data_IF_210052533241
#
_entry.id   IF_210052533241
#
_cell.length_a   1.000
_cell.length_b   1.000
_cell.length_c   1.000
_cell.angle_alpha   90.00
_cell.angle_beta   90.00
_cell.angle_gamma   90.00
#
_symmetry.space_group_name_H-M   'P 1'
#
loop_
_entity.id
_entity.type
_entity.pdbx_description
1 polymer ?
#
# COMPACT_ATOMS: atom_id res chain seq x y z
N UNK A 1 11.55 9.04 3.33
CA UNK A 1 10.03 8.65 3.49
C UNK A 1 9.63 7.54 2.34
N UNK A 2 9.98 8.29 1.14
CA UNK A 2 9.17 7.17 0.05
C UNK A 2 9.68 5.58 0.28
N UNK A 3 10.84 5.23 0.79
CA UNK A 3 11.48 3.77 0.45
C UNK A 3 10.51 2.67 1.58
N UNK A 4 10.40 3.89 2.45
CA UNK A 4 9.60 3.03 3.62
C UNK A 4 8.20 2.59 3.57
N UNK A 5 7.76 3.99 2.60
CA UNK A 5 6.63 3.52 2.23
C UNK A 5 6.22 2.40 1.31
N UNK A 6 6.76 2.27 -0.05
CA UNK A 6 7.37 0.97 -0.71
C UNK A 6 7.69 -0.08 -0.11
N UNK A 7 7.93 -0.22 0.56
CA UNK A 7 8.48 -1.31 1.79
C UNK A 7 6.94 -1.75 2.33
N UNK A 8 6.38 -1.23 2.65
CA UNK A 8 5.22 -1.51 3.39
C UNK A 8 3.78 -2.05 1.99
N UNK A 9 4.06 -1.11 1.71
CA UNK A 9 3.38 -1.22 -0.30
C UNK A 9 3.82 -2.81 -0.86
N UNK A 10 4.88 -3.42 -0.61
CA UNK A 10 5.39 -4.87 -1.05
C UNK A 10 4.65 -5.50 -0.22
N UNK A 11 5.29 -4.96 1.06
CA UNK A 11 4.44 -5.76 2.36
C UNK A 11 3.09 -6.52 2.45
N UNK A 12 2.41 -5.73 1.96
CA UNK A 12 0.67 -5.74 1.87
C UNK A 12 0.67 -6.77 0.39
N UNK A 13 1.42 -6.21 -0.38
CA UNK A 13 0.88 -6.90 -1.45
C UNK A 13 1.16 -9.01 -1.10
N UNK A 14 2.56 -8.69 -1.04
CA UNK A 14 3.04 -10.12 -0.52
C UNK A 14 1.86 -10.99 -0.20
N UNK A 15 0.79 -10.50 0.46
CA UNK A 15 0.20 -11.17 1.42
C UNK A 15 -0.91 -11.38 1.09
N UNK A 16 -1.13 -10.70 -0.48
CA UNK A 16 -2.23 -11.31 -1.41
C UNK A 16 -1.97 -12.71 -1.86
N UNK A 17 -3.12 -12.91 -2.38
CA UNK A 17 -3.38 -14.59 -2.96
C UNK A 17 -3.08 -14.75 -4.49
N UNK A 18 -2.16 -15.10 -5.29
CA UNK A 18 -1.58 -14.38 -6.45
C UNK A 18 -2.47 -15.07 -7.43
N UNK A 19 -3.36 -15.73 -7.07
CA UNK A 19 -4.28 -16.27 -7.80
C UNK A 19 -5.73 -15.73 -8.10
N UNK A 20 -5.96 -14.36 -6.85
CA UNK A 20 -7.05 -13.99 -7.27
C UNK A 20 -6.83 -12.56 -8.18
N UNK A 21 -8.11 -12.51 -8.39
CA UNK A 21 -7.93 -11.67 -10.01
C UNK A 21 -9.50 -11.24 -9.73
N UNK A 22 -9.84 -9.65 -10.21
CA UNK A 22 -10.19 -8.98 -10.93
C UNK A 22 -10.94 -8.61 -11.99
N UNK A 23 -12.31 -8.32 -12.24
CA UNK A 23 -12.66 -8.05 -13.62
C UNK A 23 -12.64 -6.58 -13.88
N UNK A 24 -11.27 -6.44 -15.27
CA UNK A 24 -11.50 -5.22 -15.80
C UNK A 24 -12.28 -5.05 -16.91
N UNK A 25 -12.96 -4.03 -17.13
CA UNK A 25 -14.25 -3.97 -18.21
C UNK A 25 -14.96 -2.90 -18.24
N UNK A 26 -15.78 -2.68 -19.11
CA UNK A 26 -16.70 -1.02 -19.23
C UNK A 26 -18.19 -2.07 -19.02
N UNK A 27 -18.32 -1.41 -17.66
CA UNK A 27 -19.92 -1.55 -17.61
C UNK A 27 -20.96 -0.79 -18.42
N UNK A 28 -21.45 -1.12 -19.21
CA UNK A 28 -22.42 -0.25 -19.99
C UNK A 28 -23.76 -1.05 -19.60
N UNK A 29 -24.72 0.17 -18.80
CA UNK A 29 -26.21 -0.11 -18.75
C UNK A 29 -26.65 -0.35 -19.72
N UNK A 30 -27.43 -1.05 -20.89
CA UNK A 30 -28.90 -0.98 -21.56
C UNK A 30 -29.71 -0.16 -21.08
N UNK A 31 -30.48 0.43 -21.73
CA UNK A 31 -31.78 1.03 -21.45
C UNK A 31 -32.47 0.68 -20.61
N UNK A 32 -32.73 -0.70 -21.08
CA UNK A 32 -33.63 -1.63 -20.09
C UNK A 32 -33.14 -2.29 -18.46
N UNK A 33 -31.92 -1.39 -18.27
CA UNK A 33 -31.51 -1.72 -16.84
C UNK A 33 -30.65 -2.70 -17.05
N UNK A 34 -30.69 -3.63 -17.96
CA UNK A 34 -29.75 -4.92 -17.86
C UNK A 34 -28.03 -4.53 -17.90
N UNK A 35 -26.97 -4.79 -17.51
CA UNK A 35 -25.18 -4.79 -17.96
C UNK A 35 -25.46 -5.90 -18.98
N UNK A 36 -24.78 -5.13 -20.13
CA UNK A 36 -24.00 -5.49 -20.81
C UNK A 36 -22.70 -6.13 -20.63
N UNK A 37 -22.87 -7.10 -19.80
CA UNK A 37 -21.95 -8.00 -19.45
C UNK A 37 -22.11 -8.74 -20.45
N UNK A 38 -22.13 -9.08 -21.76
CA UNK A 38 -22.28 -9.63 -22.26
C UNK A 38 -20.98 -10.80 -22.27
N UNK A 39 -21.26 -12.08 -22.46
CA UNK A 39 -20.56 -12.66 -22.54
C UNK A 39 -19.61 -13.32 -23.94
N UNK A 40 -19.74 -11.83 -24.73
CA UNK A 40 -19.97 -12.13 -26.04
C UNK A 40 -18.57 -12.14 -26.63
N UNK A 41 -17.33 -10.81 -25.66
CA UNK A 41 -16.69 -10.86 -25.87
C UNK A 41 -15.38 -11.63 -25.05
N UNK A 42 -14.63 -12.55 -24.84
CA UNK A 42 -14.09 -12.98 -23.49
C UNK A 42 -12.72 -12.35 -23.62
N UNK A 43 -12.39 -10.85 -24.76
CA UNK A 43 -11.25 -10.11 -24.36
C UNK A 43 -11.75 -8.72 -23.72
N UNK A 44 -12.76 -8.79 -23.77
CA UNK A 44 -13.43 -7.30 -22.96
C UNK A 44 -13.57 -7.20 -21.06
N UNK A 45 -13.92 -8.62 -20.92
CA UNK A 45 -13.76 -8.86 -19.36
C UNK A 45 -12.20 -9.08 -19.32
N UNK A 46 -11.11 -8.46 -19.15
CA UNK A 46 -9.86 -8.72 -19.14
C UNK A 46 -9.75 -8.99 -17.25
N UNK A 47 -9.52 -10.58 -16.84
CA UNK A 47 -9.39 -10.72 -16.02
C UNK A 47 -7.70 -10.67 -15.27
N UNK A 48 -7.31 -9.53 -14.75
CA UNK A 48 -6.64 -8.79 -14.44
C UNK A 48 -6.00 -9.54 -12.90
N UNK A 49 -4.33 -9.77 -12.24
CA UNK A 49 -4.44 -9.92 -11.27
C UNK A 49 -4.52 -8.92 -10.16
N UNK A 50 -5.29 -9.20 -9.41
CA UNK A 50 -5.30 -8.18 -8.31
C UNK A 50 -4.39 -7.40 -7.46
N UNK A 51 -3.56 -8.30 -7.01
CA UNK A 51 -2.13 -7.87 -6.85
C UNK A 51 -1.64 -7.00 -7.48
N UNK A 52 -1.50 -5.58 -7.34
CA UNK A 52 -0.63 -4.28 -7.48
C UNK A 52 -1.96 -3.93 -8.86
N UNK A 53 -3.30 -4.59 -9.08
CA UNK A 53 -4.19 -3.66 -9.71
C UNK A 53 -4.22 -2.49 -9.60
N UNK A 54 -4.52 -1.16 -10.07
CA UNK A 54 -4.85 -0.09 -9.57
C UNK A 54 -6.03 -0.13 -8.69
N UNK A 55 -7.08 -0.39 -8.59
CA UNK A 55 -8.29 -0.60 -7.69
C UNK A 55 -7.64 -1.16 -6.10
N UNK A 56 -6.40 -1.93 -6.49
CA UNK A 56 -6.22 -2.76 -5.06
C UNK A 56 -4.80 -1.73 -4.30
N UNK A 57 -4.13 -0.69 -5.37
CA UNK A 57 -3.03 -0.34 -4.95
C UNK A 57 -3.63 1.51 -4.70
N UNK A 58 -4.70 1.69 -4.65
CA UNK A 58 -5.70 2.54 -4.35
C UNK A 58 -6.19 2.30 -3.27
N UNK A 59 -6.69 0.85 -2.48
CA UNK A 59 -7.08 1.04 -1.22
C UNK A 59 -5.99 1.04 -0.31
N UNK A 60 -4.89 0.41 -1.14
CA UNK A 60 -3.23 0.23 -0.48
C UNK A 60 -3.04 1.46 -0.08
N UNK A 61 -2.62 2.49 -0.77
CA UNK A 61 -2.41 3.76 -0.22
C UNK A 61 -2.66 4.70 1.42
N UNK A 62 -4.25 4.15 1.03
CA UNK A 62 -5.03 4.36 1.96
C UNK A 62 -4.66 4.09 3.53
N UNK A 63 -4.40 2.78 3.27
CA UNK A 63 -3.97 1.90 4.65
C UNK A 63 -2.96 2.08 5.17
N UNK A 64 -1.52 2.25 3.91
CA UNK A 64 -0.17 2.07 4.50
C UNK A 64 0.14 3.29 4.79
N UNK A 65 -0.68 4.79 4.14
CA UNK A 65 -0.48 6.03 5.14
C UNK A 65 -0.62 5.71 6.84
N UNK A 66 -1.54 5.46 7.05
CA UNK A 66 -1.79 4.64 8.72
C UNK A 66 -0.75 4.27 9.34
N UNK A 67 -0.22 3.74 8.55
CA UNK A 67 1.45 2.46 9.12
C UNK A 67 2.52 3.01 9.20
N UNK A 68 2.64 4.27 8.64
CA UNK A 68 3.81 5.60 8.74
C UNK A 68 3.89 5.89 10.03
N UNK A 69 2.94 5.84 10.91
CA UNK A 69 3.12 6.15 12.41
C UNK A 69 3.73 5.03 13.16
N UNK A 70 4.03 3.92 13.14
CA UNK A 70 4.84 3.21 13.27
C UNK A 70 6.45 3.10 12.99
N UNK A 71 6.96 4.45 12.35
CA UNK A 71 8.40 4.71 11.85
C UNK A 71 8.75 6.01 12.78
N UNK A 72 10.41 5.61 12.83
CA UNK A 72 10.45 6.79 13.43
C UNK A 72 11.99 7.23 12.68
N UNK A 73 12.39 8.72 12.68
CA UNK A 73 13.60 9.09 12.06
C UNK A 73 15.09 8.92 12.72
N UNK A 74 16.05 8.21 11.99
CA UNK A 74 17.36 7.65 12.18
C UNK A 74 17.96 8.72 11.72
N UNK A 75 19.10 9.82 12.27
CA UNK A 75 20.25 10.15 12.10
C UNK A 75 21.66 9.41 11.52
N UNK A 76 21.73 9.16 10.93
CA UNK A 76 23.14 8.62 10.03
C UNK A 76 24.24 9.25 11.13
N UNK A 77 25.01 9.15 12.22
CA UNK A 77 26.08 9.67 13.01
C UNK A 77 27.36 10.35 11.76
N UNK A 78 27.80 9.48 10.55
CA UNK A 78 28.56 10.10 9.64
C UNK A 78 28.15 10.53 8.98
N UNK A 79 26.74 10.30 8.05
CA UNK A 79 26.79 11.44 6.97
C UNK A 79 25.71 12.07 7.50
N UNK A 80 24.89 12.17 8.40
CA UNK A 80 24.14 13.23 9.26
C UNK A 80 22.81 13.16 7.63
N UNK A 81 22.71 11.92 7.58
CA UNK A 81 20.94 11.52 6.42
C UNK A 81 20.27 10.88 7.21
N UNK A 82 19.08 11.73 7.25
CA UNK A 82 17.75 11.30 7.49
C UNK A 82 17.24 9.91 7.02
N UNK A 83 17.20 8.62 7.84
CA UNK A 83 16.43 7.57 7.29
C UNK A 83 15.59 7.34 8.38
N UNK A 84 14.31 6.39 7.60
CA UNK A 84 13.09 6.41 8.36
C UNK A 84 13.37 4.42 8.86
N UNK A 85 12.88 4.42 9.56
CA UNK A 85 12.87 2.66 10.48
C UNK A 85 11.86 2.66 11.29
N UNK A 86 11.13 1.08 11.14
CA UNK A 86 10.10 1.08 11.59
C UNK A 86 10.44 0.64 13.15
N UNK A 87 9.67 0.95 13.98
CA UNK A 87 10.10 1.07 15.29
C UNK A 87 9.11 -0.47 16.15
N UNK A 88 7.77 -0.75 15.46
CA UNK A 88 7.35 -1.90 15.51
C UNK A 88 7.16 -2.40 14.42
N UNK A 89 7.52 -3.66 14.72
CA UNK A 89 7.22 -5.08 13.36
C UNK A 89 6.44 -5.46 13.05
N UNK A 90 5.77 -5.58 11.81
CA UNK A 90 4.56 -6.23 11.27
C UNK A 90 3.95 -7.04 12.69
N UNK A 91 4.40 -7.85 13.50
CA UNK A 91 3.96 -8.84 14.42
C UNK A 91 4.05 -8.05 15.62
N UNK A 92 3.86 -6.78 15.72
CA UNK A 92 3.81 -5.64 17.12
C UNK A 92 5.50 -6.04 18.01
N UNK A 93 6.15 -6.28 17.49
CA UNK A 93 6.91 -6.73 18.12
C UNK A 93 7.53 -5.62 18.25
N UNK A 94 8.58 -4.56 19.37
CA UNK A 94 9.06 -3.35 19.12
C UNK A 94 10.37 -3.79 18.96
N UNK A 95 11.26 -2.86 17.79
CA UNK A 95 12.84 -2.77 17.95
C UNK A 95 13.46 -2.25 17.86
N UNK A 96 14.84 -2.46 18.15
CA UNK A 96 15.75 -1.52 19.57
C UNK A 96 15.74 -0.26 18.96
N UNK A 97 15.42 0.65 19.64
CA UNK A 97 14.88 1.98 19.59
C UNK A 97 16.25 2.98 19.81
N UNK A 98 17.57 2.21 19.57
CA UNK A 98 18.79 2.87 19.79
C UNK A 98 19.32 3.85 18.78
N UNK A 99 19.26 5.17 18.96
CA UNK A 99 19.73 6.33 18.21
C UNK A 99 18.28 6.78 17.40
N UNK A 100 16.75 6.33 17.70
CA UNK A 100 16.16 6.47 16.76
C UNK A 100 15.47 7.64 17.34
N UNK A 101 14.98 8.47 17.11
CA UNK A 101 13.92 9.26 17.15
C UNK A 101 12.63 9.71 16.74
N UNK A 102 11.68 9.26 17.78
CA UNK A 102 10.36 9.10 17.91
C UNK A 102 9.70 10.36 18.24
N UNK A 103 9.40 11.11 17.50
CA UNK A 103 8.43 12.33 17.88
C UNK A 103 7.43 12.40 17.19
N UNK A 104 6.12 12.92 18.15
CA UNK A 104 4.81 12.96 17.52
C UNK A 104 5.07 14.15 16.53
N UNK A 105 5.69 15.05 16.32
CA UNK A 105 5.55 16.22 14.88
C UNK A 105 6.32 14.85 13.54
N UNK A 106 7.55 14.45 13.88
CA UNK A 106 8.10 13.53 12.82
C UNK A 106 6.59 12.38 12.40
N UNK A 107 6.03 11.79 13.75
CA UNK A 107 4.87 10.67 12.75
C UNK A 107 3.53 11.26 12.21
N UNK A 108 3.57 12.26 12.44
CA UNK A 108 2.68 13.14 11.97
C UNK A 108 2.81 13.37 10.28
N UNK A 109 3.86 14.18 10.00
CA UNK A 109 4.87 14.21 8.82
C UNK A 109 5.14 13.57 8.28
N UNK A 110 5.20 12.52 8.48
CA UNK A 110 5.34 10.87 7.62
C UNK A 110 3.96 10.75 7.56
N UNK A 111 2.67 10.83 7.87
CA UNK A 111 1.44 10.36 6.99
C UNK A 111 1.48 10.72 6.40
N UNK A 112 1.52 11.88 6.13
CA UNK A 112 1.00 12.82 4.81
C UNK A 112 2.11 13.46 3.77
N UNK A 113 3.21 12.34 3.84
CA UNK A 113 4.44 12.62 3.46
C UNK A 113 4.52 11.80 1.74
#
# INVERSE_FOLDING_TARGET
ACRALVDELEWEIAQVDPKKTIQMGSFRINPDGSQSVAPADPALLAQVPYARSEAHLTELLERVCEKMKEYGEKVDPSTHRKTYVRVISHDGTKADLSGVKIDGDVASSLKFA
#
